data_IF_232955921391
#
_entry.id   IF_232955921391
#
_cell.length_a   1.000
_cell.length_b   1.000
_cell.length_c   1.000
_cell.angle_alpha   90.00
_cell.angle_beta   90.00
_cell.angle_gamma   90.00
#
_symmetry.space_group_name_H-M   'P 1'
#
loop_
_entity.id
_entity.type
_entity.pdbx_description
1 polymer ?
#
# COMPACT_ATOMS: atom_id res chain seq x y z
N UNK A 1 10.94 15.13 -19.15
CA UNK A 1 12.20 14.15 -19.92
C UNK A 1 12.23 12.96 -19.63
N UNK A 2 11.82 11.97 -20.75
CA UNK A 2 12.38 10.40 -20.89
C UNK A 2 13.84 10.44 -19.95
N UNK A 3 14.21 9.62 -19.20
CA UNK A 3 14.98 9.29 -18.80
C UNK A 3 15.63 8.24 -19.34
N UNK A 4 16.61 7.65 -20.28
CA UNK A 4 16.85 6.50 -21.13
C UNK A 4 17.96 6.12 -20.46
N UNK A 5 17.94 4.74 -19.83
CA UNK A 5 18.79 4.04 -19.45
C UNK A 5 19.18 2.78 -20.36
N UNK A 6 20.56 2.45 -20.87
CA UNK A 6 20.84 1.27 -21.16
C UNK A 6 21.86 -0.10 -20.23
N UNK A 7 21.56 -0.91 -20.26
CA UNK A 7 21.79 -1.91 -19.60
C UNK A 7 22.81 -2.83 -20.50
N UNK A 8 24.24 -2.38 -19.47
CA UNK A 8 25.50 -2.87 -19.74
C UNK A 8 26.00 -3.75 -18.97
N UNK A 9 27.25 -4.78 -19.22
CA UNK A 9 27.23 -6.03 -18.83
C UNK A 9 29.04 -5.41 -17.91
N UNK A 10 29.25 -5.29 -16.88
CA UNK A 10 30.15 -4.87 -16.32
C UNK A 10 30.81 -5.62 -15.85
N UNK A 11 32.27 -6.30 -16.54
CA UNK A 11 33.25 -6.75 -15.98
C UNK A 11 33.55 -6.87 -14.42
N UNK A 12 33.65 -5.89 -14.00
CA UNK A 12 33.71 -5.41 -12.28
C UNK A 12 32.57 -6.58 -11.34
N UNK A 13 31.59 -6.71 -11.84
CA UNK A 13 30.25 -6.85 -10.95
C UNK A 13 29.96 -8.50 -11.75
N UNK A 14 30.30 -8.90 -12.48
CA UNK A 14 30.36 -9.90 -13.60
C UNK A 14 28.57 -9.87 -14.03
N UNK A 15 28.09 -9.42 -13.82
CA UNK A 15 26.51 -9.03 -14.33
C UNK A 15 26.38 -7.41 -15.03
N UNK A 16 24.67 -7.71 -15.12
CA UNK A 16 24.14 -6.76 -16.03
C UNK A 16 23.36 -5.44 -15.28
N UNK A 17 24.01 -4.17 -15.60
CA UNK A 17 23.56 -2.91 -14.59
C UNK A 17 23.19 -1.70 -15.42
N UNK A 18 22.49 -1.40 -15.06
CA UNK A 18 21.71 0.04 -15.52
C UNK A 18 22.43 0.72 -15.51
N UNK A 19 22.81 1.76 -16.34
CA UNK A 19 23.48 2.98 -16.95
C UNK A 19 22.85 3.89 -17.37
N UNK A 20 23.19 5.04 -16.88
CA UNK A 20 22.20 6.21 -17.48
C UNK A 20 23.16 6.77 -18.45
N UNK A 21 22.40 7.10 -19.73
CA UNK A 21 22.97 7.75 -20.94
C UNK A 21 24.06 9.08 -20.50
N UNK A 22 23.80 9.56 -19.64
CA UNK A 22 24.61 10.84 -19.01
C UNK A 22 25.89 10.53 -18.25
N UNK A 23 26.11 9.50 -18.02
CA UNK A 23 27.26 8.83 -17.58
C UNK A 23 28.77 9.03 -18.36
N UNK A 24 29.45 9.71 -17.80
CA UNK A 24 30.76 9.99 -18.44
C UNK A 24 31.62 9.01 -18.12
N UNK A 25 32.20 8.35 -18.98
CA UNK A 25 33.05 7.16 -18.98
C UNK A 25 34.13 7.72 -17.99
N UNK A 26 34.56 7.41 -16.75
CA UNK A 26 35.27 7.31 -16.03
C UNK A 26 36.40 6.50 -16.20
N UNK A 27 37.59 7.32 -16.57
CA UNK A 27 38.85 6.72 -16.72
C UNK A 27 39.73 6.75 -15.91
N UNK A 28 39.38 5.79 -14.69
CA UNK A 28 40.33 5.77 -13.45
C UNK A 28 41.71 4.81 -13.69
N UNK A 29 42.50 5.68 -13.71
CA UNK A 29 44.46 5.09 -14.25
C UNK A 29 44.57 4.91 -12.08
N UNK A 30 44.65 3.48 -12.04
CA UNK A 30 45.02 2.94 -10.51
C UNK A 30 46.41 2.83 -10.70
N UNK A 31 47.40 3.13 -9.90
CA UNK A 31 48.71 2.78 -9.75
C UNK A 31 48.45 1.36 -8.85
N UNK A 32 49.17 0.50 -9.28
CA UNK A 32 49.48 -1.04 -8.93
C UNK A 32 50.03 -0.96 -7.79
N UNK A 33 49.60 -0.49 -6.51
CA UNK A 33 50.31 -0.78 -5.00
C UNK A 33 49.31 -0.63 -4.27
N UNK A 34 48.19 -1.45 -3.90
CA UNK A 34 47.29 -1.55 -2.98
C UNK A 34 46.48 -3.09 -3.30
N UNK A 35 46.55 -3.97 -3.25
CA UNK A 35 46.20 -5.15 -3.22
C UNK A 35 46.57 -6.53 -2.47
N UNK A 36 47.51 -6.28 -1.62
CA UNK A 36 48.01 -7.63 -0.61
C UNK A 36 46.88 -7.54 0.75
N UNK A 37 46.57 -6.74 1.20
CA UNK A 37 45.86 -6.70 2.15
C UNK A 37 44.30 -6.53 2.93
N UNK A 38 43.76 -7.00 1.54
CA UNK A 38 42.11 -7.08 1.84
C UNK A 38 41.84 -8.83 1.92
N UNK A 39 42.63 -9.52 1.64
CA UNK A 39 42.61 -10.93 0.41
C UNK A 39 42.45 -11.97 2.12
N UNK A 40 42.32 -11.78 3.36
CA UNK A 40 42.19 -12.65 4.36
C UNK A 40 40.88 -12.02 5.40
N UNK A 41 39.90 -11.73 5.04
CA UNK A 41 38.87 -11.77 5.92
C UNK A 41 37.41 -11.81 5.45
N UNK A 42 37.33 -12.84 4.02
CA UNK A 42 36.12 -13.61 3.70
C UNK A 42 35.92 -14.31 4.79
N UNK A 43 35.41 -14.96 5.93
CA UNK A 43 34.92 -15.44 6.45
C UNK A 43 33.41 -15.79 6.10
N UNK A 44 33.25 -16.81 5.22
CA UNK A 44 31.96 -16.93 4.48
C UNK A 44 31.27 -17.63 5.63
N UNK A 45 30.75 -16.50 5.96
CA UNK A 45 29.74 -16.66 6.78
C UNK A 45 28.69 -17.25 5.52
N UNK A 46 27.99 -18.51 5.88
CA UNK A 46 26.62 -19.11 5.13
C UNK A 46 25.44 -17.95 5.94
N UNK A 47 25.41 -17.01 5.26
CA UNK A 47 24.42 -16.13 5.80
C UNK A 47 23.31 -16.93 4.44
N UNK A 48 22.59 -17.52 5.15
CA UNK A 48 21.24 -18.46 4.31
C UNK A 48 20.90 -16.98 3.66
N UNK A 49 21.03 -17.18 2.59
CA UNK A 49 20.52 -16.22 1.64
C UNK A 49 19.11 -16.19 1.58
N UNK A 50 18.41 -15.08 2.33
CA UNK A 50 16.58 -15.36 2.17
C UNK A 50 16.03 -14.39 1.11
N UNK A 51 15.86 -15.14 0.21
CA UNK A 51 15.41 -14.88 -1.27
C UNK A 51 13.48 -14.06 -0.88
N UNK A 52 13.74 -12.93 -1.43
CA UNK A 52 12.13 -12.41 -1.08
C UNK A 52 11.53 -12.21 -2.71
N UNK A 53 11.25 -13.40 -3.36
CA UNK A 53 9.85 -13.05 -4.83
C UNK A 53 10.98 -13.95 -5.49
N UNK A 54 10.28 -15.06 -5.91
CA UNK A 54 11.18 -16.07 -6.78
C UNK A 54 10.24 -16.19 -7.79
N UNK A 55 10.70 -15.27 -8.63
CA UNK A 55 9.83 -15.15 -10.48
C UNK A 55 10.21 -16.87 -11.33
N UNK A 56 9.35 -17.23 -11.56
CA UNK A 56 9.69 -18.50 -12.47
C UNK A 56 9.53 -17.70 -14.28
N UNK A 57 10.89 -17.61 -14.69
CA UNK A 57 10.95 -17.17 -15.96
C UNK A 57 11.22 -18.09 -16.95
N UNK A 58 11.18 -19.10 -16.46
CA UNK A 58 11.35 -20.53 -17.77
C UNK A 58 10.39 -19.64 -18.61
N UNK A 59 9.23 -19.66 -18.58
CA UNK A 59 7.69 -19.67 -19.63
C UNK A 59 7.93 -17.76 -20.07
N UNK A 60 7.46 -17.20 -18.75
CA UNK A 60 6.90 -15.71 -18.69
C UNK A 60 8.37 -14.94 -18.92
N UNK A 61 8.49 -13.40 -19.16
CA UNK A 61 9.47 -12.67 -18.90
C UNK A 61 9.32 -12.19 -17.98
N UNK A 62 10.47 -11.88 -17.31
CA UNK A 62 10.69 -10.81 -15.72
C UNK A 62 9.76 -9.41 -16.18
N UNK A 63 9.97 -8.95 -17.31
CA UNK A 63 9.00 -7.51 -17.05
C UNK A 63 7.60 -7.69 -16.93
N UNK A 64 7.00 -8.69 -17.12
CA UNK A 64 5.89 -9.09 -17.31
C UNK A 64 5.27 -9.25 -15.90
N UNK A 65 5.86 -9.75 -15.29
CA UNK A 65 5.80 -9.40 -13.43
C UNK A 65 5.94 -8.25 -13.20
N UNK A 66 6.90 -7.46 -13.27
CA UNK A 66 7.00 -5.89 -12.72
C UNK A 66 6.54 -5.25 -13.68
N UNK A 67 5.63 -5.07 -14.79
CA UNK A 67 4.51 -4.66 -15.48
C UNK A 67 3.24 -4.54 -15.02
N UNK A 68 2.75 -5.94 -14.18
CA UNK A 68 1.86 -5.98 -13.98
C UNK A 68 1.48 -5.67 -12.73
N UNK A 69 2.64 -5.85 -11.46
CA UNK A 69 2.70 -4.93 -10.06
C UNK A 69 2.82 -3.14 -10.25
N UNK A 70 3.22 -3.09 -11.32
CA UNK A 70 3.30 -0.84 -11.82
C UNK A 70 2.11 -0.53 -12.50
N UNK A 71 0.87 -1.85 -13.50
CA UNK A 71 -0.07 -1.29 -13.57
C UNK A 71 0.37 -0.81 -14.76
N UNK A 72 1.42 -1.45 -15.21
CA UNK A 72 2.19 -0.62 -16.92
C UNK A 72 1.71 -1.68 -18.17
N UNK A 73 1.50 -0.93 -19.31
CA UNK A 73 1.33 -1.67 -20.45
C UNK A 73 0.09 -2.36 -20.73
N UNK A 74 -0.36 -3.47 -20.67
CA UNK A 74 -1.25 -4.31 -21.05
C UNK A 74 -1.98 -4.81 -19.87
N UNK A 75 -1.13 -4.33 -18.71
CA UNK A 75 -2.18 -4.35 -17.07
C UNK A 75 -2.23 -3.41 -16.71
N UNK A 76 -3.12 -2.08 -17.21
CA UNK A 76 -3.78 -1.46 -16.84
C UNK A 76 -4.32 -1.43 -15.84
N UNK A 77 -5.13 -1.08 -15.05
CA UNK A 77 -6.38 -0.75 -13.96
C UNK A 77 -7.85 -0.99 -14.41
N UNK A 78 -8.48 -2.22 -14.33
CA UNK A 78 -9.68 -2.57 -15.16
C UNK A 78 -9.59 -2.90 -16.13
N UNK A 79 -8.49 -2.88 -17.00
CA UNK A 79 -8.14 -4.06 -18.44
C UNK A 79 -8.51 -5.08 -18.06
N UNK A 80 -9.59 -6.12 -19.07
CA UNK A 80 -10.06 -7.48 -19.43
C UNK A 80 -9.59 -8.18 -21.08
N UNK A 81 -9.40 -9.37 -20.04
CA UNK A 81 -9.06 -10.56 -21.56
C UNK A 81 -7.31 -10.17 -21.67
N UNK A 82 -6.73 -9.68 -20.81
CA UNK A 82 -5.19 -9.73 -20.90
C UNK A 82 -4.70 -11.01 -21.26
N UNK A 83 -3.69 -10.29 -22.42
CA UNK A 83 -2.49 -11.70 -23.23
C UNK A 83 -1.35 -10.84 -22.97
N UNK A 84 -0.49 -11.72 -22.63
CA UNK A 84 0.87 -12.03 -22.42
C UNK A 84 1.68 -13.12 -23.76
N UNK A 85 2.96 -12.82 -24.36
CA UNK A 85 3.44 -13.21 -25.10
C UNK A 85 4.32 -14.29 -24.29
N UNK A 86 4.71 -15.59 -24.22
CA UNK A 86 5.22 -16.80 -23.55
C UNK A 86 6.61 -16.53 -24.36
N UNK A 87 7.86 -16.78 -23.72
CA UNK A 87 9.40 -16.97 -24.52
C UNK A 87 9.18 -18.21 -25.76
N UNK A 88 8.13 -19.34 -25.60
CA UNK A 88 8.33 -20.30 -26.83
C UNK A 88 6.86 -19.70 -28.03
N UNK A 89 6.74 -18.31 -27.75
CA UNK A 89 5.58 -17.73 -28.43
C UNK A 89 4.17 -18.23 -28.30
N UNK A 90 4.19 -18.79 -27.45
CA UNK A 90 2.32 -19.07 -27.42
C UNK A 90 1.69 -18.25 -26.43
N UNK A 91 0.54 -17.75 -26.64
CA UNK A 91 -0.06 -16.68 -25.46
C UNK A 91 -0.33 -17.43 -23.97
N UNK A 92 -0.06 -16.83 -22.90
CA UNK A 92 -0.81 -17.09 -21.87
C UNK A 92 -2.03 -15.76 -21.94
N UNK A 93 -3.02 -16.08 -21.59
CA UNK A 93 -4.59 -15.44 -21.43
C UNK A 93 -4.62 -15.16 -19.85
N UNK A 94 -4.63 -14.44 -18.60
CA UNK A 94 -5.32 -14.16 -17.64
C UNK A 94 -6.37 -14.34 -17.54
N UNK A 95 -6.85 -14.66 -16.72
CA UNK A 95 -8.23 -14.70 -16.17
C UNK A 95 -9.76 -13.56 -16.65
N UNK A 96 -10.38 -14.17 -16.80
CA UNK A 96 -11.52 -13.29 -17.63
C UNK A 96 -12.19 -12.02 -16.34
N UNK A 97 -11.06 -11.26 -15.31
CA UNK A 97 -11.33 -10.41 -14.61
C UNK A 97 -10.10 -9.20 -15.04
N UNK A 98 -10.65 -8.03 -14.64
CA UNK A 98 -10.22 -6.55 -14.79
C UNK A 98 -9.03 -6.98 -14.08
N UNK A 99 -7.65 -6.19 -14.04
CA UNK A 99 -6.59 -5.85 -13.78
C UNK A 99 -6.67 -5.20 -12.47
N UNK A 100 -6.22 -5.61 -11.26
CA UNK A 100 -5.88 -4.79 -9.84
C UNK A 100 -5.72 -3.24 -9.82
N UNK A 101 -6.11 -2.34 -9.80
CA UNK A 101 -5.24 -1.23 -9.09
C UNK A 101 -4.34 -1.76 -7.81
N UNK A 102 -2.73 -1.42 -8.18
CA UNK A 102 -2.00 -1.81 -7.27
C UNK A 102 -0.88 -0.38 -6.71
N UNK A 103 -1.89 0.14 -7.18
CA UNK A 103 -1.02 1.47 -6.60
C UNK A 103 -1.27 1.94 -5.09
N UNK A 104 -2.40 1.39 -4.60
CA UNK A 104 -2.44 0.92 -2.93
C UNK A 104 -1.15 0.20 -2.17
N UNK A 105 -0.27 -0.37 -2.88
CA UNK A 105 1.24 -1.23 -2.10
C UNK A 105 2.02 0.25 -2.18
N UNK A 106 2.80 -0.45 -1.01
CA UNK A 106 4.16 0.80 -1.05
C UNK A 106 5.28 0.17 -2.14
N UNK A 107 6.29 1.12 -2.51
CA UNK A 107 7.16 0.97 -3.25
C UNK A 107 7.93 -0.29 -3.28
N UNK A 108 7.95 -0.90 -1.52
CA UNK A 108 8.57 -1.99 -1.53
C UNK A 108 7.67 -3.26 -0.54
N UNK A 109 6.79 -2.68 -1.44
CA UNK A 109 5.57 -4.25 -1.07
C UNK A 109 5.52 -4.59 -0.22
N UNK A 110 6.30 -3.81 1.63
CA UNK A 110 5.67 -4.36 2.59
C UNK A 110 4.60 -3.95 3.42
N UNK A 111 3.51 -2.82 2.99
CA UNK A 111 2.44 -2.27 3.21
C UNK A 111 0.99 -1.85 2.08
N UNK A 112 0.59 -2.33 2.91
CA UNK A 112 -0.67 -1.52 2.02
C UNK A 112 -1.87 -0.63 2.43
N UNK A 113 -1.77 0.25 1.95
CA UNK A 113 -2.92 1.45 2.20
C UNK A 113 -3.94 1.36 1.77
N UNK A 114 -5.16 1.87 3.13
CA UNK A 114 -6.40 1.65 3.00
C UNK A 114 -6.92 2.72 3.00
N UNK A 115 -6.53 4.13 2.56
CA UNK A 115 -7.04 5.55 2.30
C UNK A 115 -6.91 6.20 3.62
N UNK A 116 -6.72 7.94 3.52
CA UNK A 116 -6.35 8.18 4.64
C UNK A 116 -4.78 8.57 4.88
N UNK A 117 -4.60 8.36 6.21
CA UNK A 117 -3.81 8.19 6.59
C UNK A 117 -3.47 6.92 6.98
N UNK A 118 -3.76 5.34 7.00
CA UNK A 118 -3.77 4.31 7.23
C UNK A 118 -3.06 3.57 6.32
N UNK A 119 -2.38 2.48 6.49
CA UNK A 119 -1.97 1.32 5.75
C UNK A 119 -1.76 0.18 6.77
N UNK A 120 -1.80 -1.01 6.38
CA UNK A 120 -2.13 -2.38 6.65
C UNK A 120 -1.21 -3.29 6.36
N UNK A 121 0.09 -3.82 7.36
CA UNK A 121 0.92 -4.54 7.08
C UNK A 121 1.26 -5.97 8.23
N UNK A 122 2.26 -6.73 8.65
CA UNK A 122 2.19 -7.46 9.50
C UNK A 122 2.70 -7.06 10.27
N UNK A 123 2.67 -8.05 11.98
CA UNK A 123 3.13 -7.11 13.54
C UNK A 123 4.72 -7.17 13.09
N UNK A 124 4.80 -8.22 12.76
CA UNK A 124 6.27 -8.15 12.46
C UNK A 124 7.56 -7.46 12.00
N UNK A 125 6.74 -6.88 10.78
CA UNK A 125 7.50 -6.07 10.09
C UNK A 125 7.18 -4.41 10.69
N UNK A 126 6.37 -4.37 11.64
CA UNK A 126 5.82 -2.81 12.09
C UNK A 126 6.69 -2.52 13.47
N UNK A 127 7.60 -3.74 13.98
CA UNK A 127 7.80 -3.06 15.03
C UNK A 127 9.01 -1.83 15.54
N UNK A 128 9.57 -0.98 13.81
CA UNK A 128 9.92 0.02 13.37
C UNK A 128 9.77 1.19 13.23
N UNK A 129 9.57 2.50 13.59
CA UNK A 129 8.89 3.34 12.93
C UNK A 129 9.66 3.25 11.10
N UNK A 130 8.74 2.63 10.45
CA UNK A 130 9.05 2.51 9.23
C UNK A 130 8.52 3.56 8.35
N UNK A 131 9.06 4.17 7.44
CA UNK A 131 9.09 5.43 5.96
C UNK A 131 8.83 4.17 5.35
N UNK A 132 7.36 4.49 4.45
CA UNK A 132 7.15 3.94 3.34
C UNK A 132 6.71 5.16 2.12
N UNK A 133 7.34 4.84 0.52
CA UNK A 133 6.93 5.66 0.07
C UNK A 133 5.70 4.58 -0.63
N UNK A 134 4.87 5.42 -1.30
CA UNK A 134 3.70 4.78 -2.56
C UNK A 134 4.23 4.94 -3.91
N UNK A 135 3.93 4.16 -5.01
CA UNK A 135 4.38 4.47 -5.97
C UNK A 135 5.81 4.59 -6.24
N UNK A 136 6.43 3.38 -7.45
CA UNK A 136 7.43 3.32 -7.83
C UNK A 136 8.36 4.93 -8.25
N UNK A 137 7.79 6.21 -8.15
CA UNK A 137 8.31 7.02 -8.34
C UNK A 137 7.69 8.40 -7.23
N UNK A 138 7.12 8.14 -6.48
CA UNK A 138 6.92 9.12 -5.60
C UNK A 138 8.09 9.61 -4.69
N UNK A 139 8.01 10.97 -4.28
CA UNK A 139 9.36 11.10 -3.40
C UNK A 139 8.60 11.38 -1.92
N UNK A 140 7.69 11.46 -2.09
CA UNK A 140 6.55 11.36 -0.53
C UNK A 140 7.04 10.43 0.44
N UNK A 141 8.00 10.79 1.19
CA UNK A 141 7.87 9.63 2.46
C UNK A 141 6.69 9.85 3.55
N UNK A 142 5.91 8.50 4.01
CA UNK A 142 5.36 8.66 5.07
C UNK A 142 5.76 7.78 5.98
N UNK A 143 5.87 8.15 7.18
CA UNK A 143 6.25 7.84 8.75
C UNK A 143 5.20 7.25 9.45
N UNK A 144 5.62 6.36 10.06
CA UNK A 144 4.23 5.35 11.03
C UNK A 144 4.84 6.19 12.64
N UNK A 145 3.91 7.14 13.31
CA UNK A 145 3.05 7.55 14.06
C UNK A 145 2.57 7.10 15.06
N UNK A 146 1.73 5.73 14.97
CA UNK A 146 0.71 4.55 15.68
C UNK A 146 0.78 3.21 14.77
N UNK A 147 0.50 2.74 15.98
CA UNK A 147 0.61 1.08 15.25
C UNK A 147 -0.99 0.36 16.54
N UNK A 148 -1.33 -0.41 16.04
CA UNK A 148 -2.14 -2.00 16.78
C UNK A 148 -2.03 -2.77 15.90
N UNK A 149 -1.57 -4.41 17.03
CA UNK A 149 -1.26 -5.01 16.22
C UNK A 149 -2.29 -6.08 17.27
N UNK A 150 -2.26 -7.81 16.30
CA UNK A 150 -3.02 -8.24 16.57
C UNK A 150 -2.48 -9.56 16.82
N UNK A 151 -2.34 -10.69 17.52
CA UNK A 151 -2.08 -11.98 18.24
C UNK A 151 -1.41 -12.69 16.46
N UNK A 152 -2.47 -12.48 15.82
CA UNK A 152 -2.37 -13.28 14.31
C UNK A 152 -1.54 -12.17 13.92
N UNK A 153 -0.90 -11.79 13.73
CA UNK A 153 0.70 -11.15 13.05
C UNK A 153 -0.16 -9.81 12.52
N UNK A 154 -1.28 -9.51 12.12
CA UNK A 154 -2.11 -8.50 11.61
C UNK A 154 -1.30 -7.20 12.39
N UNK A 155 -1.17 -6.10 11.30
CA UNK A 155 -0.90 -4.78 12.18
C UNK A 155 -1.50 -3.67 10.95
N UNK A 156 -2.46 -2.56 11.41
CA UNK A 156 -2.47 -1.73 11.51
C UNK A 156 -1.87 -0.23 11.85
N UNK A 157 -1.17 0.44 10.85
CA UNK A 157 -0.77 1.55 11.49
C UNK A 157 -1.26 3.15 10.95
N UNK A 158 -1.18 4.14 11.26
CA UNK A 158 -1.43 5.13 11.78
C UNK A 158 0.01 5.82 10.51
N UNK A 159 -0.29 6.82 9.66
CA UNK A 159 0.61 7.70 9.18
C UNK A 159 0.53 8.76 9.41
N UNK A 160 2.08 9.86 9.17
CA UNK A 160 2.27 11.00 9.87
C UNK A 160 1.27 12.36 9.03
N UNK A 161 0.70 11.26 7.48
CA UNK A 161 0.28 12.08 6.07
C UNK A 161 -0.61 11.27 5.88
N UNK A 162 -1.78 12.38 5.36
CA UNK A 162 -2.34 11.39 4.27
C UNK A 162 -1.84 10.89 3.15
N UNK A 163 -2.41 9.83 2.61
CA UNK A 163 -1.53 9.39 1.36
C UNK A 163 -2.35 9.76 -0.24
N UNK A 164 -1.69 10.43 -0.88
CA UNK A 164 -2.28 11.50 -1.85
C UNK A 164 -2.12 10.31 -3.29
N UNK A 165 -0.83 9.61 -3.44
CA UNK A 165 -0.74 8.86 -4.72
C UNK A 165 -1.92 7.63 -4.86
N UNK A 166 -2.79 7.40 -3.96
CA UNK A 166 -3.70 6.47 -3.70
C UNK A 166 -5.07 6.72 -3.29
N UNK A 167 -5.54 5.84 -3.73
CA UNK A 167 -7.37 6.06 -2.73
C UNK A 167 -7.23 4.60 -1.70
N UNK A 168 -6.38 4.03 -1.51
CA UNK A 168 -6.02 3.01 -0.91
C UNK A 168 -7.16 1.82 -1.40
N UNK A 169 -6.88 0.48 -0.93
CA UNK A 169 -7.71 -0.21 -1.05
C UNK A 169 -9.06 -0.64 -0.82
N UNK A 170 -9.83 -1.57 -1.33
CA UNK A 170 -10.75 -1.63 -0.49
C UNK A 170 -10.96 -2.75 0.35
N UNK A 171 -11.62 -2.57 1.77
CA UNK A 171 -11.36 -3.23 2.99
C UNK A 171 -12.73 -4.33 2.94
N UNK A 172 -13.36 -4.34 2.67
CA UNK A 172 -15.34 -4.90 2.38
C UNK A 172 -15.06 -5.82 2.36
N UNK A 173 -13.88 -7.18 2.45
CA UNK A 173 -14.35 -8.69 2.48
C UNK A 173 -15.03 -8.59 3.82
N UNK A 174 -15.77 -10.00 3.37
CA UNK A 174 -16.44 -10.61 4.51
C UNK A 174 -16.10 -11.84 5.01
N UNK A 175 -15.09 -12.00 5.91
CA UNK A 175 -14.80 -13.38 6.71
C UNK A 175 -16.48 -14.13 7.09
N UNK A 176 -17.20 -13.48 7.46
CA UNK A 176 -18.06 -14.15 8.24
C UNK A 176 -18.90 -14.76 7.59
N UNK A 177 -19.16 -15.18 6.47
CA UNK A 177 -20.12 -16.06 5.37
C UNK A 177 -19.48 -17.50 5.25
N UNK A 178 -20.15 -18.23 5.02
CA UNK A 178 -19.62 -19.29 5.14
C UNK A 178 -18.82 -19.98 4.01
N UNK A 179 -18.28 -20.89 3.90
CA UNK A 179 -17.20 -20.92 2.73
C UNK A 179 -17.98 -20.70 1.33
N UNK A 180 -19.05 -21.96 1.10
CA UNK A 180 -19.62 -21.42 0.07
C UNK A 180 -20.08 -20.30 -0.63
N UNK A 181 -20.85 -19.67 0.66
CA UNK A 181 -20.68 -17.91 0.02
C UNK A 181 -19.91 -17.15 -0.83
N UNK A 182 -18.68 -17.26 0.34
CA UNK A 182 -17.36 -17.15 -0.33
C UNK A 182 -16.91 -17.14 -1.19
N UNK A 183 -16.87 -18.72 -2.03
CA UNK A 183 -16.83 -19.14 -3.31
C UNK A 183 -17.81 -18.95 -4.36
N UNK A 184 -19.15 -18.58 -4.00
CA UNK A 184 -20.30 -18.22 -4.85
C UNK A 184 -19.59 -16.42 -5.11
N UNK A 185 -19.24 -15.39 -4.17
CA UNK A 185 -19.05 -14.29 -4.33
C UNK A 185 -17.74 -13.66 -4.74
N UNK A 186 -16.90 -14.75 -4.17
CA UNK A 186 -15.48 -14.34 -5.11
C UNK A 186 -14.64 -15.02 -5.89
N UNK A 187 -15.64 -16.32 -5.93
CA UNK A 187 -14.61 -17.48 -7.26
C UNK A 187 -14.95 -17.22 -8.82
N UNK A 188 -14.03 -17.20 -9.54
CA UNK A 188 -14.25 -17.00 -10.90
C UNK A 188 -14.45 -18.60 -11.46
N UNK A 189 -15.41 -18.60 -12.49
CA UNK A 189 -15.63 -20.16 -13.23
C UNK A 189 -14.57 -20.47 -14.05
N UNK A 190 -13.94 -20.96 -13.76
CA UNK A 190 -12.53 -21.64 -14.02
C UNK A 190 -12.88 -22.43 -15.48
N UNK A 191 -14.14 -23.21 -15.38
CA UNK A 191 -14.70 -24.40 -16.90
C UNK A 191 -15.47 -25.14 -15.73
N UNK A 192 -16.36 -26.11 -16.23
CA UNK A 192 -16.99 -27.68 -16.05
C UNK A 192 -17.94 -27.01 -14.80
N UNK A 193 -18.01 -25.38 -14.71
CA UNK A 193 -19.23 -24.92 -13.55
C UNK A 193 -18.05 -25.09 -12.34
N UNK A 194 -17.01 -25.40 -12.43
CA UNK A 194 -16.36 -25.13 -11.25
C UNK A 194 -15.89 -23.73 -10.99
N UNK A 195 -16.29 -23.05 -9.75
CA UNK A 195 -15.34 -21.81 -9.15
C UNK A 195 -14.15 -21.99 -8.62
N UNK A 196 -13.03 -21.37 -8.89
CA UNK A 196 -12.15 -21.00 -8.15
C UNK A 196 -12.13 -19.59 -7.66
N UNK A 197 -11.34 -19.57 -6.34
CA UNK A 197 -10.85 -18.08 -5.84
C UNK A 197 -9.46 -17.90 -6.27
N UNK A 198 -9.53 -16.79 -7.33
CA UNK A 198 -8.14 -16.09 -7.60
C UNK A 198 -7.96 -15.08 -7.24
N UNK A 199 -6.83 -15.03 -6.42
CA UNK A 199 -5.83 -13.54 -5.93
C UNK A 199 -4.62 -13.28 -6.82
N UNK A 200 -4.63 -12.15 -6.35
CA UNK A 200 -3.33 -11.25 -6.56
C UNK A 200 -2.28 -10.64 -5.44
N UNK A 201 -1.07 -11.14 -5.53
CA UNK A 201 -0.20 -10.15 -4.72
C UNK A 201 0.82 -9.14 -5.37
N UNK A 202 0.96 -8.20 -4.52
CA UNK A 202 2.07 -7.71 -4.86
C UNK A 202 2.84 -7.42 -3.84
N UNK A 203 4.31 -7.60 -4.14
CA UNK A 203 4.97 -7.57 -3.00
C UNK A 203 6.53 -7.39 -3.38
N UNK A 204 7.39 -7.27 -2.77
CA UNK A 204 8.79 -7.17 -3.67
C UNK A 204 9.62 -7.37 -2.37
N UNK A 205 10.52 -7.78 -2.56
CA UNK A 205 12.00 -8.22 -1.47
C UNK A 205 13.15 -8.64 -2.21
N UNK A 206 14.27 -9.26 -1.89
CA UNK A 206 14.97 -9.53 -2.59
C UNK A 206 14.35 -10.52 -4.06
N UNK A 207 14.66 -10.27 -4.95
CA UNK A 207 13.84 -10.57 -5.99
C UNK A 207 14.96 -11.84 -6.82
N UNK A 208 14.50 -12.92 -6.97
CA UNK A 208 15.39 -14.38 -7.43
C UNK A 208 14.53 -14.67 -9.04
N UNK A 209 15.63 -15.07 -9.94
CA UNK A 209 14.68 -15.24 -11.26
C UNK A 209 15.45 -16.82 -11.14
N UNK A 210 14.24 -17.34 -11.39
CA UNK A 210 14.37 -18.99 -11.65
C UNK A 210 14.13 -19.37 -12.97
N UNK A 211 14.04 -20.51 -13.31
CA UNK A 211 13.91 -21.17 -14.97
C UNK A 211 14.84 -20.72 -15.98
N UNK A 212 16.13 -20.30 -15.29
CA UNK A 212 17.76 -20.23 -16.01
C UNK A 212 18.67 -21.14 -15.96
N UNK A 213 19.66 -21.38 -16.38
CA UNK A 213 20.63 -22.57 -16.59
C UNK A 213 21.45 -22.11 -15.06
N UNK A 214 21.48 -20.50 -14.96
CA UNK A 214 22.06 -20.13 -13.46
C UNK A 214 21.09 -19.23 -12.91
N UNK A 215 20.59 -19.69 -11.65
CA UNK A 215 19.34 -19.09 -10.64
C UNK A 215 20.77 -17.83 -10.76
N UNK A 216 20.09 -16.59 -11.01
CA UNK A 216 20.99 -15.46 -10.33
C UNK A 216 19.78 -14.67 -9.64
N UNK A 217 20.62 -14.53 -7.89
CA UNK A 217 19.73 -13.40 -6.83
C UNK A 217 19.91 -11.68 -7.43
N UNK A 218 19.43 -11.48 -7.45
CA UNK A 218 19.20 -9.57 -7.79
C UNK A 218 18.64 -9.22 -6.35
N UNK A 219 19.54 -8.42 -5.43
CA UNK A 219 19.29 -7.73 -4.49
C UNK A 219 18.45 -6.69 -4.71
N UNK A 220 17.58 -6.17 -5.28
CA UNK A 220 16.88 -5.26 -5.79
C UNK A 220 15.57 -5.11 -5.82
N UNK A 221 15.15 -4.28 -4.61
CA UNK A 221 13.45 -3.95 -4.04
C UNK A 221 12.27 -3.69 -5.15
N UNK A 222 12.33 -4.66 -6.14
CA UNK A 222 11.24 -5.16 -7.50
C UNK A 222 10.32 -5.30 -7.32
N UNK A 223 9.14 -4.58 -6.30
CA UNK A 223 8.07 -4.51 -6.97
C UNK A 223 7.38 -5.79 -8.19
N UNK A 224 6.70 -6.67 -7.56
CA UNK A 224 6.16 -7.46 -8.36
C UNK A 224 4.87 -7.93 -8.08
N UNK A 225 4.18 -8.70 -9.17
CA UNK A 225 2.72 -9.19 -8.67
C UNK A 225 3.05 -10.77 -9.34
N UNK A 226 1.90 -11.25 -8.48
CA UNK A 226 1.67 -12.76 -8.98
C UNK A 226 0.20 -13.00 -8.90
N UNK A 227 -0.20 -14.36 -9.71
CA UNK A 227 -1.58 -14.45 -9.71
C UNK A 227 -1.08 -16.16 -9.11
N UNK A 228 -2.53 -16.20 -8.26
CA UNK A 228 -2.26 -17.56 -7.77
C UNK A 228 -3.67 -18.15 -7.42
N UNK A 229 -4.04 -19.16 -7.31
CA UNK A 229 -5.31 -20.10 -6.50
C UNK A 229 -5.31 -20.14 -4.99
N UNK A 230 -6.73 -19.65 -4.53
CA UNK A 230 -6.98 -19.56 -3.14
C UNK A 230 -7.57 -21.24 -2.71
N UNK A 231 -6.24 -22.14 -2.21
CA UNK A 231 -7.06 -23.46 -1.86
C UNK A 231 -7.73 -23.94 -0.89
N UNK A 232 -7.80 -22.74 0.11
CA UNK A 232 -7.83 -22.74 1.57
C UNK A 232 -8.43 -21.65 2.56
N UNK A 233 -9.59 -21.42 2.77
CA UNK A 233 -10.03 -19.96 3.12
C UNK A 233 -10.67 -21.24 4.79
N UNK A 234 -9.50 -21.29 5.37
CA UNK A 234 -10.42 -21.63 6.78
C UNK A 234 -10.77 -20.24 7.64
N UNK A 235 -11.60 -20.19 8.27
CA UNK A 235 -12.09 -19.38 9.14
C UNK A 235 -12.47 -19.92 10.44
N UNK A 236 -11.36 -19.44 11.66
CA UNK A 236 -11.42 -19.54 12.58
C UNK A 236 -10.91 -21.21 13.03
N UNK A 237 -8.95 -21.49 13.33
CA UNK A 237 -9.00 -22.06 13.84
C UNK A 237 -7.78 -21.59 14.99
N UNK A 238 -8.14 -21.99 16.64
CA UNK A 238 -7.36 -21.54 17.19
C UNK A 238 -5.92 -21.01 16.76
N UNK A 239 -5.35 -19.23 16.98
CA UNK A 239 -4.81 -19.03 16.93
C UNK A 239 -5.04 -17.97 15.26
N UNK A 240 -6.23 -17.74 15.08
CA UNK A 240 -6.17 -16.92 13.82
C UNK A 240 -6.79 -17.10 11.96
N UNK A 241 -7.47 -16.59 11.75
CA UNK A 241 -7.98 -16.58 10.44
C UNK A 241 -6.74 -16.75 9.34
N UNK A 242 -6.47 -18.17 8.60
CA UNK A 242 -5.28 -17.69 7.73
C UNK A 242 -6.09 -18.67 6.32
N UNK A 243 -5.50 -18.12 5.42
CA UNK A 243 -5.84 -18.43 3.96
C UNK A 243 -4.31 -19.28 3.54
N UNK A 244 -4.82 -19.88 3.08
CA UNK A 244 -3.44 -20.42 1.76
C UNK A 244 -3.95 -20.46 0.72
N UNK A 245 -2.78 -20.20 -0.15
CA UNK A 245 -2.81 -20.51 -1.78
C UNK A 245 -1.63 -21.05 -1.76
N UNK A 246 -2.00 -21.91 -3.31
CA UNK A 246 -0.87 -22.32 -3.69
C UNK A 246 -0.22 -21.69 -5.28
N UNK A 247 0.84 -21.86 -5.84
CA UNK A 247 1.20 -21.35 -7.07
C UNK A 247 1.48 -22.74 -7.97
N UNK A 248 0.49 -22.56 -9.06
CA UNK A 248 0.23 -23.49 -9.74
C UNK A 248 0.26 -22.89 -11.31
N UNK A 249 0.02 -21.54 -11.58
CA UNK A 249 0.08 -21.18 -13.13
C UNK A 249 1.64 -21.03 -13.10
N UNK A 250 1.41 -20.69 -14.74
CA UNK A 250 2.40 -19.93 -15.63
C UNK A 250 3.24 -18.90 -14.66
N UNK A 251 2.20 -18.10 -14.36
CA UNK A 251 2.88 -16.73 -13.84
C UNK A 251 3.05 -16.66 -12.38
N UNK A 252 3.95 -17.42 -12.10
CA UNK A 252 4.27 -17.43 -10.50
C UNK A 252 5.03 -16.82 -10.24
N UNK A 253 5.07 -16.42 -8.68
CA UNK A 253 6.17 -15.28 -8.23
C UNK A 253 6.31 -15.96 -6.44
N UNK A 254 6.97 -16.99 -6.03
CA UNK A 254 6.64 -17.76 -5.26
C UNK A 254 7.29 -16.68 -3.95
N UNK A 255 5.90 -16.72 -3.14
CA UNK A 255 6.40 -15.65 -1.70
C UNK A 255 7.54 -16.50 -1.44
N UNK A 256 8.57 -15.16 -0.64
CA UNK A 256 9.24 -15.43 0.10
C UNK A 256 9.84 -14.42 1.25
N UNK A 257 10.70 -15.05 2.25
CA UNK A 257 11.02 -14.07 2.94
C UNK A 257 11.37 -12.79 2.58
N UNK A 258 11.01 -11.64 3.68
CA UNK A 258 10.14 -10.04 2.65
C UNK A 258 9.07 -9.91 1.97
N UNK A 259 8.77 -10.38 1.08
CA UNK A 259 7.19 -10.13 1.25
C UNK A 259 6.08 -10.24 2.21
N UNK A 260 6.50 -10.54 3.50
CA UNK A 260 5.98 -10.31 4.82
C UNK A 260 5.08 -8.31 4.20
N UNK A 261 3.69 -8.35 4.73
CA UNK A 261 3.02 -7.24 4.69
C UNK A 261 2.20 -7.19 3.20
N UNK A 262 2.82 -7.61 2.17
CA UNK A 262 1.96 -7.37 1.21
C UNK A 262 0.72 -7.70 1.07
N UNK A 263 0.20 -6.60 0.48
CA UNK A 263 -1.64 -7.24 0.04
C UNK A 263 -1.62 -8.51 -0.98
N UNK A 264 -2.97 -9.00 -0.43
CA UNK A 264 -3.47 -10.27 -1.09
C UNK A 264 -4.80 -9.65 -1.89
N UNK A 265 -5.19 -9.78 -2.64
CA UNK A 265 -6.68 -8.98 -3.50
C UNK A 265 -7.26 -10.13 -3.84
N UNK A 266 -8.41 -9.93 -3.86
CA UNK A 266 -9.83 -10.83 -4.81
C UNK A 266 -10.33 -9.66 -5.16
N UNK A 267 -11.90 -10.37 -6.26
CA UNK A 267 -12.35 -10.15 -6.90
C UNK A 267 -13.86 -10.09 -6.21
N UNK A 268 -14.60 -8.80 -5.80
CA UNK A 268 -15.91 -9.07 -5.33
C UNK A 268 -17.28 -9.43 -6.89
N UNK A 269 -17.52 -10.16 -7.23
CA UNK A 269 -18.53 -10.13 -7.92
C UNK A 269 -19.67 -9.44 -8.17
N UNK A 270 -20.19 -9.54 -6.93
CA UNK A 270 -21.19 -9.21 -6.54
C UNK A 270 -21.28 -7.19 -6.54
N UNK A 271 -20.18 -6.46 -5.79
CA UNK A 271 -20.09 -5.53 -6.07
C UNK A 271 -18.84 -5.03 -7.26
N UNK A 272 -18.61 -5.99 -8.14
CA UNK A 272 -17.76 -5.34 -8.98
C UNK A 272 -16.52 -4.93 -8.68
N UNK A 273 -15.74 -5.10 -7.98
CA UNK A 273 -14.70 -4.84 -7.74
C UNK A 273 -13.58 -5.46 -7.05
N UNK A 274 -12.03 -5.44 -6.79
CA UNK A 274 -11.15 -6.11 -6.03
C UNK A 274 -11.15 -5.55 -4.33
N UNK A 275 -10.85 -6.61 -3.95
CA UNK A 275 -11.05 -6.27 -2.42
C UNK A 275 -10.00 -6.99 -1.93
N UNK A 276 -9.42 -5.92 -0.87
CA UNK A 276 -7.81 -6.59 -0.46
C UNK A 276 -8.77 -7.54 1.12
N UNK A 277 -8.10 -9.10 0.63
CA UNK A 277 -8.28 -9.84 1.61
C UNK A 277 -7.74 -10.08 2.63
N UNK A 278 -6.07 -9.72 2.99
CA UNK A 278 -5.32 -9.14 4.14
C UNK A 278 -3.99 -9.13 3.47
N UNK A 279 -2.70 -9.82 4.47
CA UNK A 279 -1.26 -9.33 3.79
C UNK A 279 -0.95 -10.75 4.11
N UNK A 280 0.44 -11.12 3.63
CA UNK A 280 1.29 -12.15 3.68
C UNK A 280 2.10 -12.22 4.76
N UNK A 281 1.45 -13.14 5.10
CA UNK A 281 2.25 -13.29 6.80
C UNK A 281 3.46 -14.20 6.56
N UNK A 282 3.82 -15.44 6.01
CA UNK A 282 4.49 -16.04 6.17
C UNK A 282 4.51 -17.62 5.19
N UNK A 283 5.30 -18.75 4.88
CA UNK A 283 5.24 -19.65 3.92
C UNK A 283 5.76 -20.66 5.24
N UNK A 284 5.29 -21.97 4.37
CA UNK A 284 5.89 -23.40 4.81
C UNK A 284 5.66 -23.97 3.38
N UNK A 285 6.45 -25.05 3.64
CA UNK A 285 7.49 -26.06 2.51
C UNK A 285 8.10 -24.84 1.77
N UNK A 286 8.32 -25.75 0.40
CA UNK A 286 9.39 -25.28 -0.37
C UNK A 286 9.17 -25.48 -1.92
N UNK A 287 9.79 -24.78 -2.75
CA UNK A 287 9.51 -25.10 -4.34
C UNK A 287 8.20 -24.92 -4.63
N UNK A 288 7.67 -26.30 -5.08
CA UNK A 288 6.30 -26.46 -5.89
C UNK A 288 5.17 -26.65 -4.84
N UNK A 289 5.90 -27.28 -3.74
CA UNK A 289 4.88 -27.53 -2.46
C UNK A 289 4.67 -26.40 -1.62
N UNK A 290 5.37 -25.38 -2.05
CA UNK A 290 5.67 -24.09 -1.06
C UNK A 290 3.80 -23.23 -1.00
N UNK A 291 3.17 -23.43 0.40
CA UNK A 291 2.00 -22.60 0.31
C UNK A 291 2.39 -21.43 1.50
N UNK A 292 1.68 -20.05 0.54
CA UNK A 292 1.69 -19.10 1.52
C UNK A 292 0.51 -18.85 2.35
N UNK A 293 1.08 -18.31 3.41
CA UNK A 293 -0.23 -17.93 4.47
C UNK A 293 -0.58 -16.11 4.45
N UNK A 294 -2.04 -15.81 4.54
CA UNK A 294 -2.25 -14.65 4.48
C UNK A 294 -2.96 -14.32 5.57
N UNK A 295 -2.92 -13.40 6.91
CA UNK A 295 -3.18 -12.61 7.69
C UNK A 295 -4.48 -11.84 6.96
N UNK A 296 -5.75 -12.25 7.28
CA UNK A 296 -7.14 -11.60 6.77
C UNK A 296 -6.95 -10.03 7.42
N UNK A 297 -7.37 -9.32 6.28
CA UNK A 297 -7.68 -7.67 6.62
C UNK A 297 -8.72 -7.99 8.29
N UNK A 298 -8.38 -7.20 9.82
CA UNK A 298 -9.04 -7.08 10.59
C UNK A 298 -9.37 -5.89 11.28
N UNK A 299 -11.07 -5.85 10.16
CA UNK A 299 -11.57 -4.52 10.80
C UNK A 299 -11.73 -4.01 11.92
N UNK A 300 -12.06 -4.94 13.29
CA UNK A 300 -11.86 -4.48 14.34
C UNK A 300 -11.30 -3.27 14.98
N UNK A 301 -9.81 -4.06 14.69
CA UNK A 301 -8.39 -3.48 15.14
C UNK A 301 -8.47 -2.33 14.24
N UNK A 302 -8.81 -2.09 13.31
CA UNK A 302 -8.56 -1.13 12.63
C UNK A 302 -9.24 0.39 12.42
N UNK A 303 -10.39 -0.20 12.89
CA UNK A 303 -11.71 0.27 13.87
C UNK A 303 -11.15 1.02 14.62
N UNK A 304 -10.58 0.60 16.01
CA UNK A 304 -9.88 0.84 16.97
C UNK A 304 -9.23 1.78 16.97
N UNK A 305 -7.81 1.30 16.23
CA UNK A 305 -6.63 2.48 16.00
C UNK A 305 -7.53 3.85 15.32
N UNK A 306 -8.46 3.81 14.18
CA UNK A 306 -8.97 5.06 14.04
C UNK A 306 -9.75 5.73 14.56
N UNK A 307 -10.95 5.05 15.58
CA UNK A 307 -10.81 5.97 16.59
C UNK A 307 -10.44 6.63 17.89
N UNK A 308 -8.97 6.22 17.74
CA UNK A 308 -7.87 6.59 18.78
C UNK A 308 -7.61 8.19 18.07
N UNK A 309 -7.78 8.61 16.76
CA UNK A 309 -7.59 9.50 15.78
C UNK A 309 -8.66 10.22 15.09
N UNK A 310 -9.78 9.84 15.62
CA UNK A 310 -11.19 11.07 15.42
C UNK A 310 -11.68 11.68 16.43
N UNK A 311 -12.02 12.71 16.05
CA UNK A 311 -13.47 13.30 16.82
C UNK A 311 -14.31 14.13 15.94
N UNK A 312 -15.50 13.73 16.10
CA UNK A 312 -16.67 14.12 15.35
C UNK A 312 -17.28 15.53 15.90
N UNK A 313 -17.60 16.24 15.25
CA UNK A 313 -18.03 17.57 14.80
C UNK A 313 -18.83 18.12 14.48
N UNK A 314 -20.42 17.50 14.76
CA UNK A 314 -21.65 17.69 14.44
C UNK A 314 -21.93 19.19 14.05
N UNK A 315 -21.54 19.59 12.61
CA UNK A 315 -22.15 21.73 12.73
C UNK A 315 -23.77 21.83 12.31
N UNK A 316 -24.07 20.70 11.82
CA UNK A 316 -25.92 20.57 11.59
C UNK A 316 -26.07 22.01 10.68
N UNK A 317 -25.52 22.15 10.04
CA UNK A 317 -25.87 23.70 9.27
C UNK A 317 -25.53 24.67 9.97
N UNK A 318 -24.98 24.76 11.09
CA UNK A 318 -24.78 26.23 11.71
C UNK A 318 -23.36 27.23 11.72
N UNK A 319 -22.61 27.35 12.54
CA UNK A 319 -21.47 27.83 13.07
C UNK A 319 -20.35 27.35 13.34
N UNK A 320 -19.37 26.25 13.44
CA UNK A 320 -18.48 25.78 14.05
C UNK A 320 -17.30 26.43 14.06
N UNK A 321 -17.53 27.65 15.54
CA UNK A 321 -16.17 28.41 16.20
C UNK A 321 -14.81 27.82 16.76
N UNK A 322 -13.54 28.04 16.29
CA UNK A 322 -12.54 27.58 16.75
C UNK A 322 -11.80 28.06 17.18
N UNK A 323 -11.37 27.93 18.52
CA UNK A 323 -10.25 28.74 18.99
C UNK A 323 -10.05 28.69 20.71
N UNK A 324 -9.07 29.41 21.29
CA UNK A 324 -9.09 28.94 23.16
C UNK A 324 -8.60 27.50 23.04
N UNK A 325 -8.18 26.61 21.87
CA UNK A 325 -8.10 24.71 22.11
C UNK A 325 -9.84 24.34 22.01
N UNK A 326 -10.67 25.08 21.58
CA UNK A 326 -12.21 24.77 21.67
C UNK A 326 -13.05 24.74 20.52
N UNK A 327 -14.00 24.11 20.39
CA UNK A 327 -14.78 23.86 19.65
C UNK A 327 -15.91 24.57 20.13
N UNK A 328 -17.18 25.40 19.54
CA UNK A 328 -18.08 26.35 20.13
C UNK A 328 -19.27 26.11 18.69
N UNK A 329 -19.89 24.83 19.27
CA UNK A 329 -21.29 25.18 18.03
C UNK A 329 -22.50 25.80 18.88
N UNK A 330 -23.25 27.04 18.67
CA UNK A 330 -24.30 27.38 19.51
C UNK A 330 -24.32 27.63 21.11
N UNK A 331 -24.42 27.05 21.65
CA UNK A 331 -24.48 27.10 23.18
C UNK A 331 -23.17 26.20 23.53
N UNK A 332 -22.94 25.27 22.95
CA UNK A 332 -22.16 23.63 23.10
C UNK A 332 -20.62 24.07 22.77
N UNK A 333 -19.87 23.60 23.60
CA UNK A 333 -18.35 23.98 23.43
C UNK A 333 -17.93 22.85 23.82
N UNK A 334 -16.86 22.04 23.38
CA UNK A 334 -15.66 20.82 23.29
C UNK A 334 -14.49 21.14 23.31
N UNK A 335 -13.45 20.69 24.12
CA UNK A 335 -12.31 20.40 23.95
C UNK A 335 -11.49 19.85 22.67
N UNK A 336 -10.75 20.54 22.02
CA UNK A 336 -10.21 19.87 20.85
C UNK A 336 -9.28 18.98 21.90
N UNK A 337 -9.58 17.21 20.79
CA UNK A 337 -9.17 16.20 21.53
C UNK A 337 -7.89 15.81 21.05
N UNK A 338 -7.30 15.24 22.27
CA UNK A 338 -5.88 14.47 22.35
C UNK A 338 -5.65 13.14 22.09
N UNK A 339 -5.26 12.08 21.71
CA UNK A 339 -5.11 10.58 22.23
C UNK A 339 -3.98 10.61 23.20
N UNK A 340 -4.04 9.64 23.93
CA UNK A 340 -3.28 8.79 24.57
C UNK A 340 -1.85 9.45 24.53
N UNK A 341 -1.16 9.77 23.43
CA UNK A 341 -0.32 10.23 23.29
C UNK A 341 0.18 11.77 22.82
N UNK A 342 -0.56 12.41 23.47
CA UNK A 342 -0.57 14.09 23.07
C UNK A 342 -0.97 14.43 21.65
N UNK A 343 -0.83 13.30 20.26
CA UNK A 343 -1.12 13.55 19.10
C UNK A 343 -2.74 14.15 19.45
N UNK A 344 -3.14 14.78 18.02
CA UNK A 344 -4.22 15.88 17.90
C UNK A 344 -4.83 14.94 17.26
N UNK A 345 -6.48 14.61 16.95
CA UNK A 345 -6.72 13.67 16.70
C UNK A 345 -7.52 14.41 15.06
N UNK A 346 -8.33 13.84 14.21
CA UNK A 346 -8.82 14.11 12.80
C UNK A 346 -10.06 14.82 13.00
N UNK A 347 -10.38 15.96 13.16
CA UNK A 347 -11.63 16.98 13.10
C UNK A 347 -12.68 16.57 11.72
N UNK A 348 -13.28 15.42 12.28
CA UNK A 348 -14.37 14.89 11.18
C UNK A 348 -15.61 16.01 11.40
N UNK A 349 -16.28 16.71 10.51
CA UNK A 349 -17.21 17.25 10.39
C UNK A 349 -17.92 16.83 9.99
N UNK A 350 -19.02 17.06 9.98
CA UNK A 350 -20.46 16.31 9.58
C UNK A 350 -21.77 17.61 10.15
N UNK A 351 -22.77 17.14 9.20
CA UNK A 351 -24.16 17.80 8.99
C UNK A 351 -23.99 19.58 7.89
N UNK A 352 -22.88 19.79 7.23
CA UNK A 352 -22.27 20.85 6.60
C UNK A 352 -22.24 22.09 7.34
N UNK A 353 -21.89 23.20 6.69
CA UNK A 353 -21.98 24.43 7.61
C UNK A 353 -20.69 25.19 7.89
N UNK A 354 -20.50 26.50 8.95
CA UNK A 354 -19.47 27.09 8.36
C UNK A 354 -18.71 26.43 9.45
N UNK A 355 -17.19 26.97 9.13
CA UNK A 355 -16.21 26.96 10.25
C UNK A 355 -15.18 27.95 10.41
N UNK A 356 -15.01 28.61 11.24
CA UNK A 356 -14.56 30.06 11.57
C UNK A 356 -13.43 29.99 12.55
N UNK A 357 -12.51 29.84 12.20
CA UNK A 357 -11.01 30.41 13.08
C UNK A 357 -10.90 31.42 13.31
N UNK A 358 -11.18 31.86 15.08
CA UNK A 358 -10.90 32.93 16.00
C UNK A 358 -9.29 33.10 16.28
N UNK A 359 -8.24 31.96 15.93
CA UNK A 359 -6.88 32.25 16.17
C UNK A 359 -6.57 31.05 15.05
N UNK A 360 -5.09 31.33 15.31
CA UNK A 360 -4.23 30.38 14.76
C UNK A 360 -4.35 28.53 14.66
N UNK A 361 -4.22 27.66 14.13
CA UNK A 361 -4.72 26.45 14.91
C UNK A 361 -3.86 25.49 14.06
N UNK A 362 -3.01 25.13 14.93
CA UNK A 362 -1.95 23.93 14.78
C UNK A 362 -2.46 22.63 15.26
N UNK A 363 -3.02 21.99 14.05
CA UNK A 363 -3.46 20.47 14.38
C UNK A 363 -2.69 19.45 14.69
N UNK A 364 -1.05 19.81 14.07
CA UNK A 364 -0.31 18.51 14.48
C UNK A 364 0.01 17.65 13.26
N UNK A 365 -1.01 16.50 13.81
CA UNK A 365 -1.22 14.98 12.59
C UNK A 365 -1.99 14.71 12.59
N UNK A 366 -3.17 15.80 13.13
CA UNK A 366 -4.76 15.87 13.08
C UNK A 366 -4.85 16.48 11.44
N UNK A 367 -6.02 16.52 11.10
CA UNK A 367 -6.81 16.82 9.67
C UNK A 367 -7.73 17.42 9.55
N UNK A 368 -8.42 17.47 8.80
CA UNK A 368 -9.92 18.20 8.70
C UNK A 368 -10.61 16.68 7.60
N UNK A 369 -11.49 16.34 8.51
CA UNK A 369 -12.80 15.68 7.06
C UNK A 369 -13.86 15.73 7.28
N UNK A 370 -14.56 16.25 5.79
CA UNK A 370 -15.79 16.84 5.65
C UNK A 370 -16.76 15.41 5.24
N UNK A 371 -17.88 14.96 5.96
CA UNK A 371 -18.95 14.41 5.36
C UNK A 371 -19.50 13.94 3.74
N UNK A 372 -19.63 12.80 3.23
CA UNK A 372 -20.29 13.16 1.98
C UNK A 372 -21.63 13.82 1.93
N UNK A 373 -21.92 15.03 0.23
CA UNK A 373 -23.03 15.14 -0.38
C UNK A 373 -23.73 16.31 0.88
N UNK A 374 -22.24 17.50 1.44
CA UNK A 374 -22.67 18.55 2.25
C UNK A 374 -21.20 19.55 1.53
N UNK A 375 -22.51 20.79 1.83
CA UNK A 375 -21.55 21.96 1.56
C UNK A 375 -20.83 22.82 3.20
N UNK A 376 -19.34 23.49 2.57
CA UNK A 376 -18.82 23.62 4.14
C UNK A 376 -18.11 24.99 3.25
N UNK A 377 -17.86 25.72 4.53
CA UNK A 377 -17.11 27.09 4.08
C UNK A 377 -16.36 26.95 5.78
N UNK A 378 -15.29 26.99 5.18
CA UNK A 378 -13.93 27.72 5.89
C UNK A 378 -13.59 28.71 6.17
N UNK A 379 -13.28 29.64 7.19
CA UNK A 379 -12.64 31.19 6.96
C UNK A 379 -12.24 31.04 8.50
N UNK A 380 -11.30 32.39 8.61
CA UNK A 380 -10.71 32.64 9.76
C UNK A 380 -10.95 34.64 9.69
N UNK A 381 -11.00 34.53 11.11
CA UNK A 381 -10.82 36.40 11.47
C UNK A 381 -9.33 36.78 11.08
N UNK A 382 -9.63 38.01 10.72
CA UNK A 382 -8.08 38.48 10.23
C UNK A 382 -7.04 37.53 9.33
N UNK A 383 -5.77 37.56 10.09
CA UNK A 383 -4.78 37.01 8.78
C UNK A 383 -4.50 34.87 9.87
N UNK A 384 -5.75 34.93 10.62
CA UNK A 384 -5.39 33.85 11.44
C UNK A 384 -5.45 32.73 10.38
N UNK A 385 -4.76 31.56 10.29
CA UNK A 385 -4.17 30.36 9.18
C UNK A 385 -4.58 29.15 10.32
N UNK A 386 -4.15 27.50 9.53
CA UNK A 386 -4.29 26.68 10.17
C UNK A 386 -3.07 25.72 9.55
N UNK A 387 -2.06 25.17 10.85
CA UNK A 387 -1.43 24.29 10.48
C UNK A 387 -1.26 22.71 10.35
N UNK A 388 -0.94 21.80 9.37
CA UNK A 388 -1.09 20.27 9.44
C UNK A 388 0.31 20.54 9.27
N UNK A 389 0.62 19.25 9.84
CA UNK A 389 1.98 18.38 9.72
C UNK A 389 2.11 17.88 8.91
N UNK A 390 1.10 17.54 8.00
CA UNK A 390 0.62 16.70 6.49
C UNK A 390 -0.69 15.87 6.73
N UNK A 391 -1.32 16.27 7.47
CA UNK A 391 -2.33 15.21 7.41
C UNK A 391 -3.20 16.21 6.20
N UNK A 392 -3.60 17.13 6.51
CA UNK A 392 -4.68 17.92 5.41
C UNK A 392 -6.17 17.93 5.50
N UNK A 393 -6.27 17.40 4.49
CA UNK A 393 -8.12 17.55 4.08
C UNK A 393 -8.36 16.14 3.40
N UNK A 394 -9.26 15.41 4.37
CA UNK A 394 -9.99 14.55 3.32
C UNK A 394 -11.69 14.98 3.33
N UNK A 395 -11.90 15.14 1.64
CA UNK A 395 -13.27 15.54 1.49
C UNK A 395 -14.08 14.77 1.04
N UNK A 396 -15.63 13.99 1.71
CA UNK A 396 -16.74 13.22 1.27
C UNK A 396 -16.73 13.32 -0.32
N UNK A 397 -17.30 12.36 -0.73
CA UNK A 397 -17.65 12.40 -2.47
C UNK A 397 -19.26 13.37 -1.91
N UNK A 398 -19.40 14.39 -3.47
CA UNK A 398 -20.10 14.84 -3.30
C UNK A 398 -20.37 16.06 -2.28
N UNK A 399 -19.26 16.09 -1.48
CA UNK A 399 -19.09 17.79 -1.01
C UNK A 399 -18.43 18.59 -1.37
N UNK A 400 -18.22 20.05 -0.79
CA UNK A 400 -17.68 21.17 -1.80
C UNK A 400 -17.17 21.54 -0.61
N UNK A 401 -16.24 22.03 0.01
CA UNK A 401 -15.39 22.89 0.75
C UNK A 401 -14.83 24.18 0.14
N UNK A 402 -15.74 24.77 0.48
CA UNK A 402 -15.07 26.44 -0.04
C UNK A 402 -14.54 27.39 0.97
N UNK A 403 -12.79 26.92 0.71
CA UNK A 403 -11.25 26.89 1.76
C UNK A 403 -11.29 28.96 1.51
N UNK A 404 -11.61 29.52 2.91
CA UNK A 404 -10.87 30.85 3.12
C UNK A 404 -10.04 31.20 3.76
N UNK A 405 -8.50 30.80 4.09
CA UNK A 405 -8.08 31.00 5.12
C UNK A 405 -6.52 30.36 4.54
N UNK A 406 -5.48 31.18 5.00
CA UNK A 406 -4.29 30.81 4.83
C UNK A 406 -4.09 29.31 5.37
N UNK A 407 -3.23 28.92 4.81
CA UNK A 407 -2.43 27.65 5.36
C UNK A 407 -0.98 27.81 5.06
N UNK A 408 -1.19 27.74 6.55
CA UNK A 408 0.69 27.84 7.33
C UNK A 408 1.67 26.90 7.47
N UNK A 409 2.06 25.91 6.49
CA UNK A 409 3.17 24.72 6.97
C UNK A 409 3.58 24.87 5.86
N UNK A 410 5.55 24.32 6.09
CA UNK A 410 6.40 23.74 5.44
C UNK A 410 6.29 22.42 4.48
N UNK A 411 5.15 21.67 4.64
CA UNK A 411 4.67 20.98 4.00
C UNK A 411 3.78 21.09 3.01
N UNK A 412 3.49 20.64 1.94
CA UNK A 412 2.11 20.40 0.81
C UNK A 412 1.02 20.38 1.86
N UNK A 413 -0.07 20.91 0.99
CA UNK A 413 -1.27 20.44 1.69
C UNK A 413 -2.23 19.23 1.40
N UNK A 414 -2.23 17.98 1.76
CA UNK A 414 -2.54 17.10 1.22
C UNK A 414 -3.74 16.69 1.38
N UNK A 415 -4.45 16.97 0.21
CA UNK A 415 -6.05 16.84 -0.16
C UNK A 415 -6.19 15.53 -0.75
N UNK A 416 -7.16 14.93 -0.26
CA UNK A 416 -7.91 13.69 -0.55
C UNK A 416 -9.44 13.38 -0.64
N UNK A 417 -10.04 12.31 -1.07
CA UNK A 417 -11.09 12.27 -1.01
C UNK A 417 -11.81 12.61 -2.22
N UNK A 418 -12.97 12.61 -3.00
CA UNK A 418 -13.82 12.51 -3.96
C UNK A 418 -14.52 13.64 -4.52
N UNK A 419 -14.64 14.55 -2.99
CA UNK A 419 -14.99 16.17 -2.84
C UNK A 419 -14.29 17.49 -3.22
N UNK A 420 -15.08 18.24 -3.65
CA UNK A 420 -14.34 19.04 -4.20
C UNK A 420 -13.65 20.42 -3.10
N UNK A 421 -12.68 20.86 -3.31
CA UNK A 421 -11.67 22.07 -2.70
C UNK A 421 -11.86 23.39 -3.39
N UNK A 422 -12.46 24.64 -3.14
CA UNK A 422 -12.20 25.56 -3.70
C UNK A 422 -11.21 26.63 -2.77
N UNK A 423 -10.26 26.79 -3.36
CA UNK A 423 -9.51 27.89 -2.78
C UNK A 423 -9.93 29.27 -3.19
N UNK A 424 -10.37 30.35 -2.06
CA UNK A 424 -10.74 31.53 -2.62
C UNK A 424 -9.55 32.42 -2.11
#
# INVERSE_FOLDING_TARGET
MNKIYSIKYSAATGGLIAVSELAKKVTCKTNRKISAALLSLAVISYTNIIYAANMDISKAWARDYLDLAQNKGVFQPGSTHVKIKLKDGTDFSFPALPVPDFSSATANGAATSIGGAYAVTVAHNAKNKSSANYQTYGSTQYTQINRMTTGNDFSIQRLNKYVVETRGADTSFNYNENNQNIIDRYGVDVGNGKKEIIGFRVGSGNTTFSGIKTSQTYQADLLSASLFHITNLRANTVGGNKVEYENDSYFTNLTTNGDSGSGVYVFDNKEDKWVLLGTTHGIIGNGKTQKTYVTPFDSKTTNELKQLFIQNVNIDNNTATIGGGKITIGNTTQDIEKNKNDQNKDLVFSGGGKISLKENLDLGYGGFIFDKNKKYTVSAEGNNNVTFKGAGIDIGKGSTVDWNIKYASNDALHKIGEGSLNVI
#
